data_IF_308963065112
#
_entry.id   IF_308963065112
#
_cell.length_a   1.000
_cell.length_b   1.000
_cell.length_c   1.000
_cell.angle_alpha   90.00
_cell.angle_beta   90.00
_cell.angle_gamma   90.00
#
_symmetry.space_group_name_H-M   'P 1'
#
loop_
_entity.id
_entity.type
_entity.pdbx_description
1 polymer ?
#
# COMPACT_ATOMS: atom_id res chain seq x y z
N UNK A 1 -11.12 -6.82 30.04
CA UNK A 1 -11.72 -7.44 30.61
C UNK A 1 -10.41 -8.25 30.94
N UNK A 2 -9.64 -9.17 30.49
CA UNK A 2 -8.66 -10.04 31.29
C UNK A 2 -7.86 -8.59 31.58
N UNK A 3 -7.35 -8.12 30.67
CA UNK A 3 -6.11 -6.81 31.34
C UNK A 3 -6.51 -6.55 32.65
N UNK A 4 -8.02 -6.04 32.65
CA UNK A 4 -8.53 -4.79 33.84
C UNK A 4 -8.68 -6.01 34.84
N UNK A 5 -9.13 -7.21 34.91
CA UNK A 5 -8.69 -8.12 36.07
C UNK A 5 -7.17 -8.31 36.23
N UNK A 6 -5.93 -8.47 35.55
CA UNK A 6 -5.08 -8.04 35.80
C UNK A 6 -4.35 -7.43 36.38
N UNK A 7 -4.91 -6.12 35.88
CA UNK A 7 -4.37 -4.77 37.12
C UNK A 7 -4.92 -4.87 38.12
N UNK A 8 -6.38 -4.91 38.41
CA UNK A 8 -7.08 -5.42 39.92
C UNK A 8 -6.89 -6.08 40.51
N UNK A 9 -6.03 -7.40 40.23
CA UNK A 9 -5.06 -8.30 41.01
C UNK A 9 -3.91 -7.74 41.39
N UNK A 10 -2.97 -6.73 40.82
CA UNK A 10 -1.98 -5.97 41.15
C UNK A 10 -2.49 -5.07 42.11
N UNK A 11 -3.25 -4.50 42.54
CA UNK A 11 -3.80 -3.16 42.93
C UNK A 11 -4.88 -3.91 44.41
N UNK A 12 -4.97 -5.00 44.54
CA UNK A 12 -5.96 -5.58 45.41
C UNK A 12 -7.23 -5.19 45.77
N UNK A 13 -7.76 -4.93 44.48
CA UNK A 13 -8.87 -4.59 44.40
C UNK A 13 -10.08 -5.35 44.40
N UNK A 14 -11.56 -5.64 44.47
CA UNK A 14 -12.26 -6.80 44.49
C UNK A 14 -12.77 -7.06 43.38
N UNK A 15 -12.84 -8.31 43.25
CA UNK A 15 -12.88 -9.16 41.69
C UNK A 15 -13.83 -9.25 41.04
N UNK A 16 -14.45 -9.58 39.64
CA UNK A 16 -15.39 -10.22 39.22
C UNK A 16 -14.68 -11.58 39.34
N UNK A 17 -15.86 -12.68 39.31
CA UNK A 17 -15.47 -14.35 40.00
C UNK A 17 -15.09 -14.65 38.09
N UNK A 18 -14.35 -15.62 37.44
CA UNK A 18 -13.54 -15.65 36.26
C UNK A 18 -15.17 -16.47 35.56
N UNK A 19 -16.25 -16.92 36.04
CA UNK A 19 -17.29 -17.34 35.85
C UNK A 19 -18.20 -16.32 35.25
N UNK A 20 -18.60 -14.75 35.67
CA UNK A 20 -19.09 -14.11 35.52
C UNK A 20 -18.43 -13.75 34.27
N UNK A 21 -17.01 -13.75 34.18
CA UNK A 21 -16.36 -12.92 33.23
C UNK A 21 -16.88 -13.11 31.66
N UNK A 22 -16.86 -14.42 31.45
CA UNK A 22 -17.46 -15.13 30.09
C UNK A 22 -18.94 -14.29 29.76
N UNK A 23 -19.82 -14.48 30.77
CA UNK A 23 -21.09 -13.96 30.80
C UNK A 23 -21.45 -12.41 30.61
N UNK A 24 -20.80 -11.70 31.04
CA UNK A 24 -20.30 -10.42 30.79
C UNK A 24 -19.73 -9.83 29.56
N UNK A 25 -18.77 -11.07 29.23
CA UNK A 25 -18.55 -10.42 27.55
C UNK A 25 -19.33 -10.28 26.95
N UNK A 26 -20.06 -11.72 27.09
CA UNK A 26 -21.31 -11.98 26.10
C UNK A 26 -22.73 -11.10 25.82
N UNK A 27 -23.00 -10.53 27.34
CA UNK A 27 -23.40 -9.13 27.72
C UNK A 27 -23.33 -8.03 26.73
N UNK A 28 -22.24 -7.72 26.93
CA UNK A 28 -21.38 -6.55 26.25
C UNK A 28 -21.18 -7.07 24.38
N UNK A 29 -20.89 -7.72 24.35
CA UNK A 29 -21.01 -8.52 22.97
C UNK A 29 -22.70 -8.09 22.61
N UNK A 30 -23.58 -8.59 22.84
CA UNK A 30 -24.89 -8.71 22.60
C UNK A 30 -25.70 -6.89 22.40
N UNK A 31 -25.02 -5.70 23.39
CA UNK A 31 -25.39 -4.91 23.42
C UNK A 31 -24.66 -3.97 22.44
N UNK A 32 -23.52 -4.92 21.98
CA UNK A 32 -22.27 -4.19 20.77
C UNK A 32 -23.45 -4.23 19.66
N UNK A 33 -23.97 -5.43 19.25
CA UNK A 33 -24.39 -6.10 18.07
C UNK A 33 -26.03 -5.34 17.77
N UNK A 34 -26.75 -5.06 19.01
CA UNK A 34 -28.10 -4.50 18.62
C UNK A 34 -27.53 -3.01 18.40
N UNK A 35 -26.46 -2.25 19.10
CA UNK A 35 -26.19 -0.77 18.65
C UNK A 35 -25.60 -0.84 17.55
N UNK A 36 -25.28 -1.56 16.50
CA UNK A 36 -24.54 -1.67 15.69
C UNK A 36 -25.53 -1.07 14.70
N UNK A 37 -25.67 -0.15 13.65
CA UNK A 37 -27.02 0.34 12.75
C UNK A 37 -26.98 -0.79 11.92
N UNK A 38 -28.27 -1.16 11.50
CA UNK A 38 -28.16 -2.44 10.83
C UNK A 38 -27.48 -2.05 9.47
N UNK A 39 -26.20 -2.78 9.16
CA UNK A 39 -25.62 -2.33 8.27
C UNK A 39 -26.38 -1.87 7.07
N UNK A 40 -26.06 -0.74 6.78
CA UNK A 40 -26.65 -0.57 5.30
C UNK A 40 -25.99 -1.02 4.38
N UNK A 41 -27.26 -1.78 3.58
CA UNK A 41 -26.99 -2.83 2.70
C UNK A 41 -25.40 -2.34 2.07
N UNK A 42 -24.35 -3.39 2.38
CA UNK A 42 -23.34 -2.99 1.43
C UNK A 42 -23.34 -3.22 -0.12
N UNK A 43 -23.74 -1.99 -0.94
CA UNK A 43 -23.54 -2.39 -2.35
C UNK A 43 -21.96 -2.60 -2.56
N UNK A 44 -22.58 -3.67 -2.87
CA UNK A 44 -21.02 -4.26 -3.42
C UNK A 44 -20.43 -3.04 -4.30
N UNK A 45 -19.58 -2.85 -4.26
CA UNK A 45 -18.85 -1.57 -5.15
C UNK A 45 -18.02 -2.79 -5.71
N UNK A 46 -18.31 -2.64 -7.11
CA UNK A 46 -17.87 -3.48 -7.84
C UNK A 46 -16.41 -3.73 -7.81
N UNK A 47 -16.09 -5.23 -7.86
CA UNK A 47 -14.52 -5.07 -7.35
C UNK A 47 -13.93 -4.42 -8.64
N UNK A 48 -13.38 -3.26 -8.56
CA UNK A 48 -12.00 -2.68 -9.71
C UNK A 48 -10.90 -3.74 -9.98
N UNK A 49 -11.39 -4.42 -10.86
CA UNK A 49 -10.85 -5.58 -10.87
C UNK A 49 -9.54 -4.88 -12.09
N UNK A 50 -8.59 -5.58 -11.59
CA UNK A 50 -7.15 -5.00 -12.21
C UNK A 50 -7.22 -4.89 -13.92
N UNK A 51 -6.88 -4.17 -14.45
CA UNK A 51 -7.10 -4.19 -16.15
C UNK A 51 -6.07 -4.00 -16.55
N UNK A 52 -5.56 -5.39 -17.86
CA UNK A 52 -4.56 -5.46 -18.41
C UNK A 52 -4.07 -3.92 -19.25
N UNK A 53 -2.63 -3.68 -19.75
CA UNK A 53 -2.31 -2.78 -20.87
C UNK A 53 -2.96 -3.00 -22.16
N UNK A 54 -2.84 -1.72 -22.73
CA UNK A 54 -3.39 -2.64 -24.33
C UNK A 54 -2.49 -3.10 -25.05
N UNK A 55 -2.05 -3.82 -26.15
CA UNK A 55 -1.40 -4.58 -26.60
C UNK A 55 0.22 -3.59 -27.47
N UNK A 56 1.63 -4.18 -26.90
CA UNK A 56 2.66 -3.23 -26.92
C UNK A 56 3.41 -2.58 -26.04
N UNK A 57 2.26 -2.52 -24.72
CA UNK A 57 2.34 -1.55 -23.73
C UNK A 57 2.89 -2.68 -22.73
N UNK A 58 3.57 -2.08 -21.45
CA UNK A 58 3.38 -2.85 -19.97
C UNK A 58 2.28 -1.83 -19.33
N UNK A 59 2.41 -2.41 -18.35
CA UNK A 59 2.08 -2.08 -16.43
C UNK A 59 2.90 -2.48 -15.25
N UNK A 60 3.44 -1.46 -14.92
CA UNK A 60 3.84 -1.11 -13.75
C UNK A 60 3.18 -0.57 -12.78
N UNK A 61 2.85 -1.55 -11.66
CA UNK A 61 2.12 -1.43 -10.59
C UNK A 61 3.29 -1.25 -9.70
N UNK A 62 2.97 -0.35 -8.75
CA UNK A 62 4.32 -0.01 -7.22
C UNK A 62 3.35 0.13 -6.12
N UNK A 63 3.87 -0.03 -5.42
CA UNK A 63 3.63 -0.02 -3.63
C UNK A 63 4.82 0.58 -2.49
N UNK A 64 4.87 1.67 -1.35
CA UNK A 64 5.52 1.52 -0.33
C UNK A 64 4.95 0.72 0.92
N UNK A 65 5.70 0.34 1.69
CA UNK A 65 5.24 -0.45 2.92
C UNK A 65 6.25 0.38 3.95
N UNK A 66 6.08 0.89 5.26
CA UNK A 66 6.77 1.82 6.38
C UNK A 66 6.90 0.25 7.24
N UNK A 67 8.09 0.06 8.24
CA UNK A 67 8.19 -0.48 9.74
C UNK A 67 8.79 0.39 10.25
N UNK A 68 8.01 0.99 11.01
CA UNK A 68 8.23 1.94 12.20
C UNK A 68 8.93 1.18 13.39
N UNK A 69 9.11 0.33 13.50
CA UNK A 69 10.19 -0.79 14.36
C UNK A 69 11.15 -1.23 13.98
N UNK A 70 11.37 -1.21 13.05
CA UNK A 70 12.87 -1.21 12.00
C UNK A 70 13.77 0.32 11.67
N UNK A 71 12.09 1.39 11.65
CA UNK A 71 13.14 2.86 11.06
C UNK A 71 13.16 2.23 9.31
N UNK A 72 12.51 1.45 8.65
CA UNK A 72 12.98 1.10 7.56
C UNK A 72 11.60 1.15 6.52
N UNK A 73 12.16 1.20 4.93
CA UNK A 73 10.63 0.77 4.35
C UNK A 73 11.06 0.28 3.09
N UNK A 74 10.01 -0.24 2.47
CA UNK A 74 10.34 -0.83 1.08
C UNK A 74 9.66 -0.44 0.40
N UNK A 75 10.27 -0.95 -1.33
CA UNK A 75 9.54 -0.27 -2.15
C UNK A 75 9.39 -1.74 -3.21
N UNK A 76 7.64 -2.27 -3.32
CA UNK A 76 7.67 -3.44 -4.50
C UNK A 76 7.11 -2.61 -5.76
N UNK A 77 7.68 -3.39 -6.79
CA UNK A 77 7.38 -2.78 -8.57
C UNK A 77 7.31 -4.04 -8.86
N UNK A 78 6.23 -4.60 -9.70
CA UNK A 78 5.59 -4.93 -11.23
C UNK A 78 5.20 -4.80 -12.17
N UNK A 79 5.89 -5.19 -12.78
CA UNK A 79 5.78 -4.78 -14.60
C UNK A 79 4.99 -6.26 -14.96
N UNK A 80 4.14 -6.11 -15.85
CA UNK A 80 3.46 -6.57 -16.41
C UNK A 80 2.75 -6.55 -17.95
N UNK A 81 3.06 -7.77 -18.66
CA UNK A 81 2.25 -7.19 -20.47
C UNK A 81 0.78 -7.36 -20.45
N UNK A 82 0.47 -7.44 -21.63
CA UNK A 82 -0.98 -7.17 -22.39
C UNK A 82 -1.85 -8.58 -21.50
N UNK A 83 -0.95 -9.46 -21.40
CA UNK A 83 -1.61 -10.85 -21.09
C UNK A 83 -1.67 -11.15 -19.40
N UNK A 84 -1.30 -10.29 -18.27
CA UNK A 84 -1.19 -10.23 -17.10
C UNK A 84 0.07 -11.27 -16.39
N UNK A 85 0.75 -11.13 -17.63
CA UNK A 85 2.32 -12.44 -17.69
C UNK A 85 2.92 -11.26 -16.69
N UNK A 86 3.79 -11.64 -15.13
CA UNK A 86 4.47 -11.11 -14.88
C UNK A 86 5.72 -11.01 -15.97
N UNK A 87 6.13 -9.83 -16.13
CA UNK A 87 7.68 -9.09 -16.81
C UNK A 87 8.53 -9.14 -16.21
N UNK A 88 8.95 -8.79 -14.83
CA UNK A 88 9.94 -8.20 -14.19
C UNK A 88 9.39 -8.05 -12.44
N UNK A 89 9.90 -7.81 -11.68
CA UNK A 89 9.56 -7.72 -10.49
C UNK A 89 10.66 -7.00 -9.76
N UNK A 90 10.65 -6.06 -8.54
CA UNK A 90 11.63 -5.44 -8.15
C UNK A 90 10.93 -5.49 -6.54
N UNK A 91 12.10 -5.45 -5.74
CA UNK A 91 11.84 -5.28 -4.08
C UNK A 91 13.14 -4.43 -3.50
N UNK A 92 12.85 -3.53 -3.01
CA UNK A 92 14.41 -2.67 -2.65
C UNK A 92 14.25 -1.85 -1.35
N UNK A 93 14.76 -2.51 -0.17
CA UNK A 93 14.56 -1.84 1.26
C UNK A 93 15.07 -0.01 1.18
N UNK A 94 15.07 1.03 1.56
CA UNK A 94 15.29 2.11 1.65
C UNK A 94 14.81 2.32 3.17
N UNK A 95 15.84 3.55 3.57
CA UNK A 95 15.57 4.26 4.74
C UNK A 95 14.24 4.89 4.91
N UNK A 96 13.58 4.56 6.01
CA UNK A 96 11.98 4.98 6.61
C UNK A 96 11.95 6.96 6.23
N UNK A 97 11.27 7.41 5.16
CA UNK A 97 10.86 8.38 5.17
C UNK A 97 9.94 8.87 5.78
N UNK A 98 10.30 10.33 6.26
CA UNK A 98 9.40 11.09 7.24
C UNK A 98 8.20 10.86 7.08
N UNK A 99 7.78 10.99 5.60
CA UNK A 99 6.14 10.98 5.10
C UNK A 99 5.60 9.85 4.17
N UNK A 100 4.40 9.19 4.39
CA UNK A 100 3.38 8.45 3.62
C UNK A 100 3.99 8.82 2.12
N UNK A 101 3.66 9.99 1.70
CA UNK A 101 3.36 10.60 0.06
C UNK A 101 5.10 10.99 -0.12
N UNK A 102 5.91 10.51 0.79
CA UNK A 102 7.41 10.69 0.11
C UNK A 102 7.74 9.22 -0.22
N UNK A 103 7.30 8.63 0.45
CA UNK A 103 7.51 6.55 0.23
C UNK A 103 6.41 6.61 -0.96
N UNK A 104 5.47 6.70 -1.39
CA UNK A 104 4.27 6.41 -2.38
C UNK A 104 5.52 7.21 -3.62
N UNK A 105 5.94 8.71 -3.65
CA UNK A 105 6.28 9.25 -4.72
C UNK A 105 7.97 8.47 -5.04
N UNK A 106 9.00 7.80 -3.68
CA UNK A 106 10.04 7.75 -4.36
C UNK A 106 9.91 5.64 -4.55
N UNK A 107 8.47 5.10 -4.89
CA UNK A 107 8.03 3.86 -5.37
C UNK A 107 8.05 4.48 -6.71
N UNK A 108 7.11 5.24 -6.91
CA UNK A 108 6.63 6.21 -8.32
C UNK A 108 7.76 5.85 -9.01
N UNK A 109 9.38 6.85 -8.64
CA UNK A 109 10.28 7.27 -8.72
C UNK A 109 11.00 6.07 -9.60
N UNK A 110 10.77 4.94 -8.35
CA UNK A 110 11.88 3.93 -8.38
C UNK A 110 11.30 2.98 -10.22
N UNK A 111 9.61 3.10 -9.77
CA UNK A 111 8.95 2.32 -11.19
C UNK A 111 9.37 2.76 -12.36
N UNK A 112 9.66 3.93 -12.25
CA UNK A 112 9.67 4.96 -13.88
C UNK A 112 10.88 4.58 -13.97
N UNK A 113 11.94 4.40 -13.28
CA UNK A 113 14.10 4.20 -13.73
C UNK A 113 13.65 2.45 -13.33
N UNK A 114 13.10 1.69 -12.70
CA UNK A 114 12.99 0.23 -13.69
C UNK A 114 12.30 0.24 -14.69
N UNK A 115 11.75 0.67 -15.55
CA UNK A 115 10.92 0.48 -16.41
C UNK A 115 11.54 1.05 -17.71
N UNK A 116 12.44 1.95 -17.39
CA UNK A 116 13.58 2.42 -18.25
C UNK A 116 15.08 1.24 -18.28
N UNK A 117 15.37 1.01 -16.81
CA UNK A 117 16.53 -0.38 -17.11
C UNK A 117 16.32 -1.10 -17.50
N UNK A 118 14.98 -1.74 -17.95
CA UNK A 118 14.19 -3.22 -18.54
C UNK A 118 14.48 -2.53 -19.95
N UNK A 119 14.79 -1.52 -20.00
CA UNK A 119 14.42 -0.86 -22.04
C UNK A 119 12.90 -0.71 -22.38
N UNK A 120 11.92 -0.88 -21.52
CA UNK A 120 10.10 -0.73 -22.24
C UNK A 120 10.57 0.84 -22.56
N UNK A 121 9.48 0.83 -23.96
CA UNK A 121 9.29 2.53 -24.59
C UNK A 121 7.89 2.52 -23.94
N UNK A 122 6.68 1.83 -24.09
CA UNK A 122 5.61 2.19 -24.03
C UNK A 122 5.16 1.81 -22.44
N UNK A 123 4.46 2.32 -21.77
CA UNK A 123 4.20 2.03 -19.75
C UNK A 123 3.49 2.89 -19.34
N UNK A 124 2.81 2.04 -18.45
CA UNK A 124 1.48 2.15 -17.42
C UNK A 124 2.00 2.07 -16.65
N UNK A 125 1.93 3.28 -15.78
CA UNK A 125 2.40 3.09 -13.99
C UNK A 125 1.31 3.27 -13.26
N UNK A 126 1.06 2.51 -12.51
CA UNK A 126 -0.39 2.60 -11.47
C UNK A 126 0.06 2.41 -9.96
N UNK A 127 -0.46 3.26 -9.44
CA UNK A 127 -0.36 3.52 -8.20
C UNK A 127 -1.51 3.57 -7.25
N UNK A 128 -1.44 3.55 -5.73
CA UNK A 128 -2.69 3.58 -4.89
C UNK A 128 -2.48 5.41 -4.09
N UNK A 129 -1.49 5.65 -4.81
CA UNK A 129 -1.04 6.92 -4.01
C UNK A 129 -2.01 8.39 -4.78
N UNK A 130 -3.09 8.67 -4.61
CA UNK A 130 -4.09 9.28 -5.41
C UNK A 130 -3.49 10.76 -5.58
N UNK A 131 -2.59 11.31 -4.45
CA UNK A 131 -1.84 12.58 -4.47
C UNK A 131 -0.53 12.59 -5.56
N UNK A 132 0.45 11.36 -5.59
CA UNK A 132 1.51 10.95 -6.28
C UNK A 132 1.29 11.40 -7.51
N UNK A 133 -0.36 10.37 -8.10
CA UNK A 133 -0.38 10.45 -9.42
C UNK A 133 -0.94 11.40 -10.18
N UNK A 134 -1.93 12.22 -8.98
CA UNK A 134 -2.11 13.86 -9.24
C UNK A 134 -0.85 14.30 -9.77
N UNK A 135 -0.23 14.73 -8.81
CA UNK A 135 1.00 15.35 -9.27
C UNK A 135 1.88 15.23 -10.20
N UNK A 136 1.95 14.13 -10.63
CA UNK A 136 2.70 13.44 -11.82
C UNK A 136 1.84 14.13 -12.82
N UNK A 137 0.48 13.58 -12.87
CA UNK A 137 -0.50 14.22 -14.34
C UNK A 137 -0.65 15.41 -14.23
N UNK A 138 -0.63 16.33 -13.35
CA UNK A 138 -0.73 17.58 -13.26
C UNK A 138 0.94 18.12 -14.20
N UNK A 139 1.99 17.71 -13.87
CA UNK A 139 3.36 18.04 -14.39
C UNK A 139 3.74 19.46 -13.89
N UNK A 140 2.98 20.17 -12.87
CA UNK A 140 3.26 21.14 -12.06
C UNK A 140 4.60 20.91 -11.23
N UNK A 141 5.39 21.53 -11.46
CA UNK A 141 6.29 21.49 -10.10
C UNK A 141 5.88 22.12 -9.21
N UNK A 142 5.52 21.39 -7.76
CA UNK A 142 5.24 21.19 -6.73
C UNK A 142 6.09 21.77 -5.59
N UNK A 143 6.35 23.00 -4.97
CA UNK A 143 7.21 23.29 -4.00
C UNK A 143 6.64 22.58 -2.63
N UNK A 144 6.84 21.31 -2.73
CA UNK A 144 6.76 20.54 -1.62
C UNK A 144 7.78 19.86 -1.43
N UNK A 145 8.41 19.13 -0.28
CA UNK A 145 9.12 17.91 0.32
C UNK A 145 9.54 17.23 -1.06
N UNK A 146 8.51 16.92 -1.72
CA UNK A 146 8.54 15.42 -3.01
C UNK A 146 8.59 16.54 -4.22
N UNK A 147 8.37 17.56 -4.07
CA UNK A 147 8.44 18.06 -5.79
C UNK A 147 9.50 17.22 -6.69
N UNK A 148 10.86 17.38 -6.17
CA UNK A 148 12.12 17.07 -6.50
C UNK A 148 12.30 15.54 -7.41
N UNK A 149 11.40 15.05 -6.30
CA UNK A 149 11.26 13.61 -6.95
C UNK A 149 9.97 13.33 -8.02
N UNK A 150 8.68 13.89 -7.80
CA UNK A 150 7.91 14.12 -9.22
C UNK A 150 8.92 14.53 -10.39
N UNK A 151 9.76 15.48 -10.54
CA UNK A 151 10.64 16.09 -11.61
C UNK A 151 11.56 14.82 -11.95
N UNK A 152 12.01 14.20 -11.00
CA UNK A 152 12.93 12.98 -11.01
C UNK A 152 12.28 12.02 -11.97
N UNK A 153 10.87 11.74 -11.56
CA UNK A 153 10.09 10.48 -12.26
C UNK A 153 9.74 10.93 -13.27
N UNK A 154 9.11 12.53 -13.75
CA UNK A 154 8.96 12.77 -15.00
C UNK A 154 10.06 13.10 -15.80
N UNK A 155 11.28 13.05 -15.46
CA UNK A 155 12.49 13.02 -16.27
C UNK A 155 12.63 11.73 -17.00
N UNK A 156 12.69 10.72 -16.06
CA UNK A 156 12.87 8.66 -16.48
C UNK A 156 11.78 8.64 -17.50
N UNK A 157 10.58 9.11 -17.29
CA UNK A 157 9.75 8.72 -18.49
C UNK A 157 9.81 9.42 -19.63
N UNK A 158 10.53 10.78 -19.63
CA UNK A 158 10.53 11.65 -20.61
C UNK A 158 11.20 11.12 -21.72
N UNK A 159 11.66 9.79 -21.50
CA UNK A 159 12.75 8.84 -22.26
C UNK A 159 11.95 7.92 -22.92
N UNK A 160 10.56 7.60 -22.46
CA UNK A 160 9.79 7.06 -23.08
C UNK A 160 9.02 7.28 -24.23
N UNK A 161 8.09 6.24 -24.83
CA UNK A 161 7.84 6.96 -26.42
C UNK A 161 6.03 7.12 -26.20
N UNK A 162 5.94 6.43 -25.19
CA UNK A 162 4.32 6.39 -24.75
C UNK A 162 4.33 5.82 -23.36
N UNK A 163 3.49 7.33 -22.45
CA UNK A 163 3.68 6.89 -20.62
C UNK A 163 2.66 7.52 -20.25
N UNK A 164 1.82 6.83 -19.66
CA UNK A 164 0.29 7.41 -18.59
C UNK A 164 0.79 6.70 -17.15
N UNK A 165 0.17 7.90 -16.31
CA UNK A 165 -0.03 7.42 -14.67
C UNK A 165 -1.64 7.51 -14.48
N UNK A 166 -1.89 6.54 -13.36
CA UNK A 166 -3.05 5.66 -13.31
C UNK A 166 -3.20 5.49 -11.64
N UNK A 167 -4.05 6.18 -11.24
CA UNK A 167 -4.43 5.62 -9.92
C UNK A 167 -5.01 4.47 -9.99
N UNK A 168 -5.00 3.71 -8.81
CA UNK A 168 -5.05 2.37 -8.77
C UNK A 168 -5.91 2.37 -7.11
N UNK A 169 -7.23 1.64 -6.95
CA UNK A 169 -7.32 0.56 -5.52
C UNK A 169 -6.31 -0.52 -5.34
N UNK A 170 -5.94 -0.28 -3.85
CA UNK A 170 -5.46 -1.37 -3.15
C UNK A 170 -5.64 -2.65 -4.10
N UNK A 171 -6.82 -3.00 -3.64
CA UNK A 171 -7.50 -4.20 -4.31
C UNK A 171 -6.91 -4.81 -5.94
N UNK A 172 -6.30 -3.78 -6.64
CA UNK A 172 -5.81 -3.37 -8.08
C UNK A 172 -4.63 -3.62 -7.85
N UNK A 173 -3.72 -3.28 -6.69
CA UNK A 173 -2.43 -3.33 -6.74
C UNK A 173 -2.34 -4.64 -5.61
N UNK A 174 -2.90 -5.36 -5.58
CA UNK A 174 -2.59 -6.88 -4.73
C UNK A 174 -0.73 -7.10 -4.84
N UNK A 175 -0.29 -7.16 -5.86
CA UNK A 175 0.85 -7.56 -5.92
C UNK A 175 1.75 -6.88 -6.03
N UNK A 176 1.88 -5.47 -6.34
CA UNK A 176 2.92 -4.52 -5.30
C UNK A 176 2.62 -3.97 -4.21
N UNK A 177 1.21 -4.11 -3.50
CA UNK A 177 1.37 -4.35 -2.16
C UNK A 177 1.98 -5.93 -1.71
N UNK A 178 2.30 -6.84 -1.88
CA UNK A 178 2.66 -7.51 -0.89
C UNK A 178 3.97 -7.56 -1.25
N UNK A 179 4.86 -7.42 -1.91
CA UNK A 179 5.92 -7.63 -2.04
C UNK A 179 6.23 -6.28 -0.99
N UNK A 180 6.15 -5.18 -0.69
CA UNK A 180 6.95 -4.52 0.71
C UNK A 180 6.89 -5.29 1.46
N UNK A 181 5.55 -6.45 1.76
CA UNK A 181 5.46 -6.41 3.04
C UNK A 181 6.24 -8.13 3.45
N UNK A 182 7.07 -8.42 2.51
CA UNK A 182 7.82 -9.73 2.88
C UNK A 182 9.26 -9.38 3.82
N UNK A 183 8.64 -9.29 5.06
CA UNK A 183 9.36 -9.27 6.46
C UNK A 183 11.48 -9.90 5.76
N UNK A 184 12.16 -9.10 6.23
CA UNK A 184 13.22 -9.22 6.49
C UNK A 184 13.69 -10.00 7.26
N UNK A 185 13.11 -11.09 7.77
CA UNK A 185 13.62 -11.89 8.86
C UNK A 185 13.39 -13.50 8.32
N UNK A 186 13.65 -13.42 6.99
CA UNK A 186 13.62 -15.18 6.83
C UNK A 186 15.35 -14.87 6.04
N UNK A 187 15.92 -14.25 6.26
CA UNK A 187 17.08 -15.16 5.58
C UNK A 187 17.25 -16.58 6.23
N UNK A 188 17.30 -17.64 5.09
CA UNK A 188 17.73 -18.92 5.56
C UNK A 188 18.99 -19.14 6.35
N UNK A 189 19.15 -19.90 7.47
CA UNK A 189 20.26 -20.33 8.28
C UNK A 189 20.80 -21.62 7.77
#
# INVERSE_FOLDING_TARGET
MIWDRRNKVQVQQPMLPPKKISSSARGYLSKFQKLRPKAAKQVRLAKKIWKPPEEGKVKANFDGDMFDELNEASIGVVVKNPQGKIMAALFEKIPKPSLVVVLETLATRRAAYFVHELGFQDAIFEGDSEISIKALQDGIPTPTSYGHLINDTLSYVSSLWCFSFSHTHRQGNTLAHALPRQSPHQSPR
#
